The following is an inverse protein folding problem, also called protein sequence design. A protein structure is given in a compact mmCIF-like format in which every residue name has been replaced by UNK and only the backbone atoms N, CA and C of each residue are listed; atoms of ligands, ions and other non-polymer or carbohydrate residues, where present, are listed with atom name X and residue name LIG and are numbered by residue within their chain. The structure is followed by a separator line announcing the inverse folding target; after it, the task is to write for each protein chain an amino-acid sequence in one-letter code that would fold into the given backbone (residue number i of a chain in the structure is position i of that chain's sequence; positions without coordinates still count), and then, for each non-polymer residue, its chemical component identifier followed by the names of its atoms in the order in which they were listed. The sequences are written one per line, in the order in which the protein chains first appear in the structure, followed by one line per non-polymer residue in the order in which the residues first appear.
data_IF_534134716671
#
_entry.id   IF_534134716671
#
_cell.length_a   1.000
_cell.length_b   1.000
_cell.length_c   1.000
_cell.angle_alpha   90.00
_cell.angle_beta   90.00
_cell.angle_gamma   90.00
#
_symmetry.space_group_name_H-M   'P 1'
#
loop_
_entity.id
_entity.type
_entity.pdbx_description
1 polymer ?
#
# COMPACT_ATOMS: atom_id res chain seq x y z
N UNK A 1 4.96 -1.25 -2.19
CA UNK A 1 3.77 -1.21 -1.42
C UNK A 1 4.15 -1.39 0.17
N UNK A 2 3.58 -0.88 1.36
CA UNK A 2 3.34 -1.11 2.21
C UNK A 2 2.18 -0.67 2.67
N UNK A 3 1.69 -1.01 4.50
CA UNK A 3 0.97 -0.44 5.14
C UNK A 3 -0.15 -1.39 5.57
N UNK A 4 -0.76 -2.75 4.85
CA UNK A 4 -1.59 -3.78 5.01
C UNK A 4 -1.33 -4.18 6.75
N UNK A 5 0.00 -4.28 6.90
CA UNK A 5 0.20 -5.11 8.37
C UNK A 5 0.40 -4.02 9.58
N UNK A 6 0.66 -3.13 9.33
CA UNK A 6 0.73 -1.86 10.18
C UNK A 6 -1.16 -1.43 10.49
N UNK A 7 -1.99 -1.72 10.05
CA UNK A 7 -3.46 -1.55 10.13
C UNK A 7 -3.85 -2.55 11.37
N UNK A 8 -2.80 -3.14 12.05
CA UNK A 8 -3.38 -4.35 12.98
C UNK A 8 -3.58 -3.45 14.57
N UNK A 9 -4.64 -4.40 15.18
CA UNK A 9 -5.56 -3.29 15.60
C UNK A 9 -4.22 -2.93 17.33
N UNK A 10 -3.29 -4.05 17.29
CA UNK A 10 -1.91 -3.86 18.36
C UNK A 10 -1.33 -2.69 18.50
N UNK A 11 -1.30 -1.84 17.27
CA UNK A 11 -0.24 -1.33 17.04
C UNK A 11 -0.92 0.40 16.68
N UNK A 12 -2.75 0.62 17.20
CA UNK A 12 -3.28 1.77 17.82
C UNK A 12 -2.93 2.76 16.78
N UNK A 13 -2.15 2.56 15.52
CA UNK A 13 -2.31 2.88 14.47
C UNK A 13 -4.04 4.27 13.28
N UNK A 14 -3.72 5.09 13.31
CA UNK A 14 -4.69 5.90 12.38
C UNK A 14 -4.39 5.42 10.64
N UNK A 15 -5.14 5.83 9.68
CA UNK A 15 -4.60 5.74 8.64
C UNK A 15 -4.13 7.07 8.13
N UNK A 16 -4.14 8.14 8.78
CA UNK A 16 -2.76 9.36 8.79
C UNK A 16 -1.84 9.09 9.77
N UNK A 17 -2.05 8.67 10.31
CA UNK A 17 -0.76 8.16 11.30
C UNK A 17 0.45 7.04 10.11
N UNK A 18 -0.17 6.55 10.08
CA UNK A 18 0.52 5.57 8.44
C UNK A 18 1.06 6.05 7.40
N UNK A 19 0.30 7.23 6.87
CA UNK A 19 0.49 7.83 5.79
C UNK A 19 1.70 8.78 5.93
N UNK A 20 1.98 9.18 7.69
CA UNK A 20 2.99 10.25 7.98
C UNK A 20 4.38 8.76 8.06
N UNK A 21 3.63 7.22 8.43
CA UNK A 21 4.90 6.90 8.15
C UNK A 21 5.57 6.45 7.35
N UNK A 22 4.10 6.27 6.12
CA UNK A 22 5.24 6.04 4.40
C UNK A 22 6.09 7.50 4.39
N UNK A 23 5.54 8.76 4.37
CA UNK A 23 6.55 9.86 4.25
C UNK A 23 7.72 9.65 5.28
N UNK A 24 7.97 9.25 5.93
CA UNK A 24 9.69 8.53 6.70
C UNK A 24 10.03 7.85 5.96
N UNK A 25 9.44 6.52 5.45
CA UNK A 25 9.80 6.00 4.29
C UNK A 25 10.69 6.49 2.87
N UNK A 26 9.99 7.37 2.63
CA UNK A 26 10.21 7.81 1.49
C UNK A 26 11.39 9.21 1.61
N UNK A 27 11.03 9.72 2.61
CA UNK A 27 12.36 10.80 2.85
C UNK A 27 13.62 10.10 3.26
N UNK A 28 13.52 8.88 4.14
CA UNK A 28 14.59 8.30 4.55
C UNK A 28 15.50 7.61 2.90
N UNK A 29 14.22 6.85 2.20
CA UNK A 29 14.80 6.51 0.83
C UNK A 29 15.56 7.59 -0.08
N UNK A 30 14.63 8.82 0.22
CA UNK A 30 15.23 9.85 -0.34
C UNK A 30 16.70 10.40 -0.08
N UNK A 31 17.07 10.39 1.41
CA UNK A 31 17.95 10.53 2.02
C UNK A 31 19.71 9.75 1.58
N UNK A 32 19.63 8.83 1.23
CA UNK A 32 20.65 7.91 0.95
C UNK A 32 21.28 7.61 -0.85
N UNK A 33 22.21 8.80 -0.86
CA UNK A 33 22.52 9.45 -2.24
C UNK A 33 23.11 8.03 -2.71
N UNK A 34 24.18 7.32 -2.54
CA UNK A 34 24.89 6.15 -3.25
C UNK A 34 23.67 5.50 -3.71
N UNK A 35 22.52 5.21 -2.71
CA UNK A 35 22.01 4.00 -3.34
C UNK A 35 21.26 4.39 -4.87
N UNK A 36 21.67 5.69 -4.83
CA UNK A 36 20.82 6.43 -6.31
C UNK A 36 22.04 6.52 -7.29
N UNK A 37 23.23 6.26 -7.07
CA UNK A 37 24.28 6.28 -7.96
C UNK A 37 24.52 8.01 -8.25
N UNK A 38 24.09 8.89 -7.29
CA UNK A 38 24.31 10.36 -7.20
C UNK A 38 23.27 10.84 -7.86
N UNK A 39 21.69 9.58 -8.56
CA UNK A 39 20.70 10.48 -8.75
C UNK A 39 19.80 10.32 -8.27
N UNK A 40 18.45 11.55 -8.43
CA UNK A 40 17.16 11.68 -7.55
C UNK A 40 16.81 10.19 -7.39
N UNK A 41 15.99 9.89 -6.90
CA UNK A 41 15.36 8.59 -6.68
C UNK A 41 13.52 8.60 -6.90
N UNK A 42 13.41 7.82 -8.22
CA UNK A 42 12.14 7.86 -8.84
C UNK A 42 11.59 6.89 -8.33
N UNK A 43 10.61 7.58 -7.12
CA UNK A 43 10.03 6.64 -6.18
C UNK A 43 8.08 6.53 -6.61
N UNK A 44 7.42 5.34 -6.38
CA UNK A 44 6.18 4.87 -6.63
C UNK A 44 5.39 4.68 -5.69
N UNK A 45 4.66 5.11 -4.78
CA UNK A 45 3.91 4.73 -4.17
C UNK A 45 2.69 4.04 -4.36
N UNK A 46 2.27 2.76 -3.84
CA UNK A 46 1.39 1.83 -4.33
C UNK A 46 0.42 1.91 -3.21
N UNK A 47 -0.71 2.00 -3.02
CA UNK A 47 -1.74 1.25 -1.78
C UNK A 47 -2.05 0.03 -2.24
N UNK A 48 -1.75 -0.77 -0.90
CA UNK A 48 -1.92 -1.81 -1.02
C UNK A 48 -4.11 -2.32 -1.37
N UNK A 49 -4.83 -3.44 -2.25
CA UNK A 49 -5.56 -3.30 -1.79
C UNK A 49 -6.47 -3.82 -0.26
N UNK A 50 -7.93 -3.08 -0.30
CA UNK A 50 -7.78 -3.06 0.92
C UNK A 50 -8.53 -4.56 1.46
N UNK A 51 -8.37 -4.95 2.88
CA UNK A 51 -8.59 -6.19 3.09
C UNK A 51 -10.16 -5.90 3.28
N UNK A 52 -10.77 -7.12 2.95
CA UNK A 52 -11.91 -7.24 2.70
C UNK A 52 -12.24 -7.57 4.41
N UNK A 53 -13.69 -6.86 5.17
CA UNK A 53 -14.59 -7.20 6.20
C UNK A 53 -14.85 -8.10 6.29
N UNK A 54 -14.57 -9.74 5.64
CA UNK A 54 -14.93 -10.99 6.13
C UNK A 54 -13.70 -11.61 6.71
N UNK A 55 -12.47 -10.50 6.48
CA UNK A 55 -11.60 -11.50 7.20
C UNK A 55 -11.48 -11.48 9.10
N UNK A 56 -11.97 -11.08 9.21
CA UNK A 56 -12.91 -10.99 10.67
C UNK A 56 -14.00 -12.54 11.04
N UNK A 57 -14.38 -13.14 9.95
CA UNK A 57 -14.81 -14.42 10.39
C UNK A 57 -13.68 -15.61 10.16
N UNK A 58 -12.09 -15.10 10.03
CA UNK A 58 -11.46 -16.10 9.49
C UNK A 58 -10.37 -16.15 10.80
N UNK A 59 -9.71 -17.33 10.70
CA UNK A 59 -8.44 -17.17 11.83
C UNK A 59 -7.16 -15.79 11.99
N UNK A 60 -6.95 -15.49 10.65
CA UNK A 60 -6.29 -13.85 10.57
C UNK A 60 -7.02 -12.98 11.43
N UNK A 61 -8.36 -12.93 11.79
CA UNK A 61 -8.82 -11.96 12.96
C UNK A 61 -8.28 -11.89 14.00
N UNK A 62 -7.98 -12.87 14.39
CA UNK A 62 -6.92 -12.95 16.10
C UNK A 62 -5.56 -12.31 15.94
N UNK A 63 -5.33 -12.53 14.60
CA UNK A 63 -3.47 -12.11 14.47
C UNK A 63 -3.22 -10.19 14.01
N UNK A 64 -4.84 -9.53 13.01
CA UNK A 64 -5.15 -8.63 12.85
C UNK A 64 -5.43 -7.54 13.91
N UNK A 65 -6.47 -8.00 14.27
CA UNK A 65 -7.50 -7.57 15.80
C UNK A 65 -8.50 -6.67 14.63
N UNK A 66 -9.44 -6.11 15.22
CA UNK A 66 -10.31 -5.02 14.97
C UNK A 66 -10.22 -3.85 14.07
N UNK A 67 -10.88 -3.73 13.17
CA UNK A 67 -10.96 -2.29 12.45
C UNK A 67 -9.67 -2.12 11.61
N UNK A 68 -9.10 -3.51 10.94
CA UNK A 68 -8.54 -3.20 9.87
C UNK A 68 -8.74 -2.80 8.76
N UNK A 69 -9.77 -3.83 8.22
CA UNK A 69 -10.81 -3.34 7.09
C UNK A 69 -10.52 -1.75 6.72
N UNK A 70 -12.11 -1.04 7.90
CA UNK A 70 -11.83 0.27 7.63
C UNK A 70 -10.20 1.21 7.85
N UNK A 71 -9.37 0.85 8.37
CA UNK A 71 -7.93 1.48 8.13
C UNK A 71 -7.61 1.51 6.98
N UNK A 72 -7.47 0.20 6.35
CA UNK A 72 -7.16 -0.49 5.07
C UNK A 72 -7.86 0.56 3.64
N UNK A 73 -8.83 1.16 3.97
CA UNK A 73 -9.62 1.79 3.11
C UNK A 73 -9.64 3.44 3.19
N UNK A 74 -8.97 3.66 4.22
CA UNK A 74 -8.35 5.34 4.06
C UNK A 74 -6.96 5.46 3.91
N UNK A 75 -6.28 4.35 3.86
CA UNK A 75 -4.64 4.44 2.84
C UNK A 75 -4.90 5.41 1.77
N UNK A 76 -5.51 5.34 0.71
CA UNK A 76 -5.71 5.50 -0.28
C UNK A 76 -5.78 6.94 -0.53
N UNK A 77 -6.13 7.57 0.24
CA UNK A 77 -6.32 9.44 0.73
C UNK A 77 -5.08 9.38 0.97
N UNK A 78 -4.87 9.17 2.36
CA UNK A 78 -3.34 9.13 3.03
C UNK A 78 -2.13 9.33 2.36
N UNK A 79 -2.15 8.49 1.07
CA UNK A 79 -0.63 7.85 0.44
C UNK A 79 -0.68 8.79 -0.65
N UNK A 80 -1.95 9.08 -1.05
CA UNK A 80 -2.42 10.34 -2.50
C UNK A 80 -1.87 11.40 -2.03
N UNK A 81 -2.00 11.72 -1.01
CA UNK A 81 -2.04 12.81 -0.52
C UNK A 81 -0.14 13.29 -0.28
N UNK A 82 0.05 12.15 0.11
CA UNK A 82 1.44 12.15 0.45
C UNK A 82 2.50 12.20 -0.77
N UNK A 83 1.81 11.14 -1.37
CA UNK A 83 2.78 11.23 -3.16
C UNK A 83 2.81 12.62 -3.35
N UNK A 84 1.98 13.59 -3.65
CA UNK A 84 1.93 15.05 -3.76
C UNK A 84 2.79 16.10 -3.33
N UNK A 85 2.91 15.54 -1.67
CA UNK A 85 3.89 16.04 -1.12
C UNK A 85 5.07 15.94 -0.92
N UNK A 86 5.76 15.18 -1.49
CA UNK A 86 6.89 14.40 -1.72
C UNK A 86 7.49 14.43 -3.23
N UNK A 87 6.79 14.56 -3.90
CA UNK A 87 7.00 14.88 -5.51
C UNK A 87 7.09 12.78 -5.71
N UNK A 88 6.44 12.52 -4.84
CA UNK A 88 6.60 10.78 -5.58
C UNK A 88 5.08 10.39 -6.53
N UNK A 89 4.94 9.39 -7.25
CA UNK A 89 4.06 8.53 -8.12
C UNK A 89 3.38 8.44 -7.14
N UNK A 90 2.18 8.39 -7.62
CA UNK A 90 1.19 7.18 -7.15
C UNK A 90 0.17 6.14 -7.83
N UNK A 91 0.33 5.12 -7.16
CA UNK A 91 -0.63 4.20 -8.10
C UNK A 91 -1.94 3.49 -6.91
N UNK A 92 -2.95 3.21 -6.75
CA UNK A 92 -3.98 2.72 -6.02
C UNK A 92 -4.17 0.81 -6.20
N UNK A 93 -3.94 -0.30 -6.11
CA UNK A 93 -4.25 -1.16 -5.99
C UNK A 93 -5.53 -1.57 -5.89
N UNK A 94 -6.35 -0.73 -5.36
CA UNK A 94 -7.73 -0.77 -5.93
C UNK A 94 -8.80 -0.83 -6.63
N UNK A 95 -8.06 0.37 -7.88
CA UNK A 95 -8.33 0.60 -8.86
C UNK A 95 -8.49 -0.80 -9.87
N UNK A 96 -7.41 -1.67 -10.04
CA UNK A 96 -7.11 -3.34 -10.73
C UNK A 96 -7.48 -4.33 -10.07
N UNK A 97 -7.21 -4.37 -8.64
CA UNK A 97 -6.99 -5.58 -8.01
C UNK A 97 -8.70 -5.79 -7.93
N UNK A 98 -9.11 -7.21 -8.63
CA UNK A 98 -10.89 -7.23 -8.48
C UNK A 98 -10.68 -8.27 -6.82
N UNK A 99 -9.97 -8.89 -6.43
CA UNK A 99 -10.45 -9.56 -5.08
C UNK A 99 -8.89 -10.35 -4.57
N UNK A 100 -9.07 -10.29 -3.38
CA UNK A 100 -8.47 -10.98 -2.29
C UNK A 100 -8.71 -12.66 -2.63
N UNK A 101 -7.66 -13.58 -1.96
CA UNK A 101 -8.21 -14.59 -1.70
C UNK A 101 -9.17 -15.09 -0.59
N UNK A 102 -10.17 -15.53 -0.90
CA UNK A 102 -11.27 -16.11 -0.03
C UNK A 102 -11.00 -16.92 1.31
N UNK A 103 -9.30 -17.49 1.30
CA UNK A 103 -9.18 -17.53 2.88
C UNK A 103 -8.90 -16.94 3.91
N UNK A 104 -8.67 -15.68 3.59
CA UNK A 104 -8.17 -14.54 4.62
C UNK A 104 -8.85 -12.91 4.24
N UNK A 105 -9.04 -12.86 3.49
CA UNK A 105 -9.53 -11.63 2.37
C UNK A 105 -8.63 -10.38 3.29
N UNK A 106 -7.00 -10.93 2.74
CA UNK A 106 -6.18 -10.08 3.24
C UNK A 106 -5.16 -10.16 2.03
N UNK A 107 -4.68 -11.69 1.52
CA UNK A 107 -3.72 -12.03 0.44
C UNK A 107 -3.93 -11.70 -1.39
N UNK A 108 -3.42 -11.58 -2.08
CA UNK A 108 -4.26 -11.51 -3.29
C UNK A 108 -5.00 -12.64 -3.87
N UNK A 109 -5.53 -13.04 -4.37
CA UNK A 109 -5.56 -14.45 -5.29
C UNK A 109 -4.53 -14.29 -6.27
N UNK A 110 -4.76 -15.38 -7.16
CA UNK A 110 -4.06 -15.58 -8.52
C UNK A 110 -4.29 -14.79 -9.47
N UNK A 111 -5.72 -14.54 -9.07
CA UNK A 111 -6.28 -13.58 -10.58
C UNK A 111 -5.93 -12.00 -10.09
N UNK A 112 -5.72 -11.40 -8.48
CA UNK A 112 -5.77 -10.28 -7.88
C UNK A 112 -4.21 -10.08 -8.23
N UNK A 113 -3.24 -11.36 -7.64
CA UNK A 113 -1.45 -10.57 -8.08
C UNK A 113 -1.29 -10.30 -9.94
N UNK A 114 -1.85 -11.57 -10.79
CA UNK A 114 -1.88 -11.04 -12.06
C UNK A 114 -2.37 -9.74 -12.87
N UNK A 115 -3.58 -9.43 -12.18
CA UNK A 115 -4.18 -8.26 -12.14
C UNK A 115 -3.22 -6.96 -11.88
N UNK A 116 -2.85 -7.20 -10.66
CA UNK A 116 -1.68 -6.22 -10.58
C UNK A 116 -0.16 -6.21 -11.31
N UNK A 117 -0.24 -7.12 -11.39
CA UNK A 117 1.31 -7.21 -12.27
C UNK A 117 0.98 -6.94 -13.69
N UNK A 118 0.21 -7.09 -14.45
CA UNK A 118 -0.26 -6.13 -15.71
C UNK A 118 -0.32 -4.54 -15.80
N UNK A 119 -1.24 -4.51 -14.56
CA UNK A 119 -1.46 -2.45 -14.22
C UNK A 119 -0.39 -2.15 -14.32
N UNK A 120 0.96 -2.52 -13.20
CA UNK A 120 2.19 -2.19 -13.09
C UNK A 120 2.87 -2.15 -14.17
N UNK A 121 3.05 -2.88 -14.94
CA UNK A 121 4.31 -3.65 -15.95
C UNK A 121 3.62 -2.54 -17.08
N UNK A 122 2.13 -1.83 -17.94
CA UNK A 122 1.78 -0.95 -18.08
C UNK A 122 2.34 0.39 -17.47
N UNK A 123 1.77 0.55 -16.33
CA UNK A 123 2.11 1.72 -15.46
C UNK A 123 4.28 2.40 -15.29
N UNK A 124 4.56 1.07 -15.21
CA UNK A 124 5.89 1.64 -14.80
C UNK A 124 6.78 2.27 -16.12
N UNK A 125 6.76 1.80 -16.97
CA UNK A 125 7.46 2.52 -18.35
C UNK A 125 7.05 3.67 -18.31
N UNK A 126 5.74 4.44 -18.50
CA UNK A 126 5.57 5.79 -18.48
C UNK A 126 5.75 6.62 -17.17
N UNK A 127 6.90 6.02 -16.10
CA UNK A 127 7.12 6.78 -15.17
C UNK A 127 8.60 7.10 -15.34
N UNK A 128 9.44 7.19 -16.66
CA UNK A 128 10.46 7.38 -17.12
C UNK A 128 10.59 8.07 -18.50
N UNK A 129 9.26 8.90 -19.00
CA UNK A 129 9.27 9.64 -19.85
C UNK A 129 9.38 11.09 -20.11
#
# INVERSE_FOLDING_TARGET
MLGTNDTKERFGCSAESLGNCMKRLILKAASTPYCWRGAEPNILIVTPKNIGIEYEETPAASTMGKGCSEKSAGLSHWYRLIAGQTGCHYFDANTVVSENTPKDFIHLSKKGHAELANALAGFIPSLFQ
#
